data_IF_345318183266
#
_entry.id   IF_345318183266
#
_cell.length_a   1.000
_cell.length_b   1.000
_cell.length_c   1.000
_cell.angle_alpha   90.00
_cell.angle_beta   90.00
_cell.angle_gamma   90.00
#
_symmetry.space_group_name_H-M   'P 1'
#
loop_
_entity.id
_entity.type
_entity.pdbx_description
1 polymer ?
#
# COMPACT_ATOMS: atom_id res chain seq x y z
N UNK A 1 -18.05 -6.16 1.53
CA UNK A 1 -17.73 -7.19 2.28
C UNK A 1 -17.05 -8.19 1.69
N UNK A 2 -17.72 -8.48 0.51
CA UNK A 2 -17.11 -9.96 -0.36
C UNK A 2 -15.26 -9.56 -0.88
N UNK A 3 -15.20 -8.32 -1.15
CA UNK A 3 -13.84 -8.03 -2.11
C UNK A 3 -12.61 -8.49 -1.18
N UNK A 4 -12.81 -7.94 -0.63
CA UNK A 4 -11.42 -7.54 0.55
C UNK A 4 -10.98 -9.54 0.90
N UNK A 5 -12.46 -9.98 1.08
CA UNK A 5 -11.74 -11.20 1.59
C UNK A 5 -11.09 -12.16 -0.02
N UNK A 6 -12.08 -11.90 -0.84
CA UNK A 6 -11.73 -12.57 -2.25
C UNK A 6 -9.83 -12.34 -2.56
N UNK A 7 -9.35 -10.90 -2.58
CA UNK A 7 -8.19 -10.93 -3.05
C UNK A 7 -7.08 -11.78 -1.77
N UNK A 8 -7.72 -11.71 -0.50
CA UNK A 8 -6.64 -12.76 0.37
C UNK A 8 -6.47 -14.10 0.07
N UNK A 9 -7.90 -15.05 -0.65
CA UNK A 9 -7.89 -16.26 -1.12
C UNK A 9 -7.55 -16.19 -2.45
N UNK A 10 -7.05 -15.67 -2.99
CA UNK A 10 -6.03 -15.65 -4.66
C UNK A 10 -4.27 -15.35 -4.66
N UNK A 11 -4.25 -15.13 -3.26
CA UNK A 11 -2.97 -15.57 -3.07
C UNK A 11 -2.36 -16.53 -2.02
N UNK A 12 -2.67 -16.78 -1.49
CA UNK A 12 -2.93 -18.06 -0.42
C UNK A 12 -3.48 -19.06 -0.51
N UNK A 13 -2.93 -19.92 -0.70
CA UNK A 13 -3.95 -21.62 -0.95
C UNK A 13 -3.90 -21.83 1.12
N UNK A 14 -4.58 -21.21 1.56
CA UNK A 14 -5.04 -21.18 2.82
C UNK A 14 -6.40 -21.98 3.46
N UNK A 15 -5.87 -23.29 3.93
CA UNK A 15 -7.22 -24.12 4.83
C UNK A 15 -7.90 -23.66 5.65
N UNK A 16 -7.28 -22.78 6.63
CA UNK A 16 -7.62 -21.77 7.51
C UNK A 16 -7.66 -20.27 7.71
N UNK A 17 -8.20 -19.63 7.43
CA UNK A 17 -8.45 -17.99 7.73
C UNK A 17 -9.35 -17.68 8.72
N UNK A 18 -9.06 -17.69 9.88
CA UNK A 18 -9.89 -17.25 11.04
C UNK A 18 -9.91 -15.54 11.11
N UNK A 19 -10.60 -15.33 11.09
CA UNK A 19 -11.30 -13.37 11.01
C UNK A 19 -12.03 -13.01 12.41
N UNK A 20 -11.41 -12.45 13.34
CA UNK A 20 -12.14 -12.30 14.80
C UNK A 20 -12.75 -10.62 14.97
N UNK A 21 -13.99 -10.79 14.98
CA UNK A 21 -14.35 -9.32 15.12
C UNK A 21 -14.69 -9.54 16.55
N UNK A 22 -14.64 -8.39 16.81
CA UNK A 22 -15.44 -8.01 18.65
C UNK A 22 -16.52 -7.99 19.00
N UNK A 23 -17.41 -8.85 17.38
CA UNK A 23 -18.94 -9.16 17.63
C UNK A 23 -18.84 -10.56 17.55
N UNK A 24 -17.94 -11.52 17.34
CA UNK A 24 -18.06 -13.21 17.39
C UNK A 24 -18.75 -13.65 15.90
N UNK A 25 -18.44 -12.96 15.16
CA UNK A 25 -18.77 -13.49 13.71
C UNK A 25 -17.44 -13.99 13.15
N UNK A 26 -17.74 -15.55 13.06
CA UNK A 26 -16.75 -16.72 12.80
C UNK A 26 -17.33 -17.09 11.33
N UNK A 27 -16.57 -16.35 9.91
CA UNK A 27 -16.36 -17.00 8.44
C UNK A 27 -15.50 -18.28 8.80
N UNK A 28 -16.27 -19.88 9.02
CA UNK A 28 -15.85 -21.06 8.66
C UNK A 28 -16.65 -21.12 7.05
N UNK A 29 -15.27 -22.01 6.45
CA UNK A 29 -15.34 -22.91 5.38
C UNK A 29 -16.27 -23.94 5.99
N UNK A 30 -16.90 -24.60 4.89
CA UNK A 30 -18.25 -25.74 5.53
C UNK A 30 -18.20 -27.20 6.07
N UNK A 31 -16.54 -27.24 7.21
CA UNK A 31 -16.42 -28.27 8.08
C UNK A 31 -16.36 -27.80 9.26
N UNK A 32 -17.05 -28.41 10.11
CA UNK A 32 -17.62 -27.91 11.35
C UNK A 32 -15.97 -28.15 12.27
N UNK A 33 -15.86 -26.99 12.77
CA UNK A 33 -14.41 -27.27 13.75
C UNK A 33 -14.54 -28.57 15.02
N UNK A 34 -13.97 -29.46 15.13
CA UNK A 34 -13.88 -30.59 15.90
C UNK A 34 -13.20 -30.32 17.11
N UNK A 35 -12.48 -29.28 17.34
CA UNK A 35 -11.86 -27.97 18.36
C UNK A 35 -12.54 -26.76 18.80
N UNK A 36 -12.59 -26.67 19.97
CA UNK A 36 -13.39 -25.16 20.40
C UNK A 36 -12.35 -24.41 20.36
N UNK A 37 -12.90 -23.40 19.99
CA UNK A 37 -12.26 -21.62 19.38
C UNK A 37 -11.31 -21.74 20.33
N UNK A 38 -9.46 -21.20 19.59
CA UNK A 38 -8.58 -20.83 20.85
C UNK A 38 -9.33 -19.32 21.09
N UNK A 39 -9.54 -19.02 22.08
CA UNK A 39 -9.59 -18.04 22.83
C UNK A 39 -8.55 -17.34 22.31
N UNK A 40 -8.57 -16.13 21.73
CA UNK A 40 -7.70 -15.25 21.57
C UNK A 40 -7.42 -14.64 23.06
N UNK A 41 -5.94 -14.60 23.57
CA UNK A 41 -5.85 -13.92 24.83
C UNK A 41 -5.48 -12.50 24.70
N UNK A 42 -5.12 -12.28 23.29
CA UNK A 42 -5.21 -10.78 23.30
C UNK A 42 -6.22 -9.93 23.33
N UNK A 43 -6.08 -8.78 24.16
CA UNK A 43 -7.07 -7.60 23.87
C UNK A 43 -6.88 -6.93 23.31
N UNK A 44 -7.68 -6.72 21.67
CA UNK A 44 -7.41 -5.87 21.02
C UNK A 44 -8.12 -4.50 21.05
N UNK A 45 -9.43 -4.71 21.88
CA UNK A 45 -10.39 -3.43 22.35
C UNK A 45 -9.88 -2.15 22.38
N UNK A 46 -8.44 -1.56 22.71
CA UNK A 46 -7.76 -0.56 22.87
C UNK A 46 -7.18 -0.10 21.39
N UNK A 47 -7.19 -1.01 19.91
CA UNK A 47 -6.74 -0.79 18.98
C UNK A 47 -7.82 -0.24 18.27
N UNK A 48 -9.23 -1.01 18.61
CA UNK A 48 -10.45 -0.68 17.73
C UNK A 48 -10.97 0.80 18.56
N UNK A 49 -10.97 1.46 19.44
CA UNK A 49 -11.08 2.39 20.52
C UNK A 49 -9.97 3.39 19.76
N UNK A 50 -8.88 3.56 19.48
CA UNK A 50 -8.21 4.61 18.78
C UNK A 50 -8.03 4.42 17.10
N UNK A 51 -8.45 3.24 16.58
CA UNK A 51 -9.09 3.72 14.87
C UNK A 51 -10.19 3.19 14.84
N UNK A 52 -10.77 3.95 14.38
CA UNK A 52 -12.73 3.39 14.51
C UNK A 52 -12.54 2.29 12.73
N UNK A 53 -11.82 2.54 11.93
CA UNK A 53 -11.71 2.20 10.84
C UNK A 53 -11.27 0.72 10.60
N UNK A 54 -10.76 0.03 11.82
CA UNK A 54 -10.19 -1.09 12.57
C UNK A 54 -11.42 -2.16 12.89
N UNK A 55 -11.72 -2.97 11.88
CA UNK A 55 -13.24 -3.94 12.24
C UNK A 55 -12.41 -5.01 12.61
N UNK A 56 -11.27 -5.33 12.78
CA UNK A 56 -11.07 -7.10 13.22
C UNK A 56 -9.71 -6.99 13.16
N UNK A 57 -9.10 -8.51 13.34
CA UNK A 57 -7.73 -8.51 13.43
C UNK A 57 -7.40 -9.86 12.33
N UNK A 58 -6.38 -10.05 11.60
CA UNK A 58 -6.50 -11.43 11.08
C UNK A 58 -4.93 -11.78 12.14
N UNK A 59 -4.58 -13.19 12.34
CA UNK A 59 -3.68 -14.08 12.30
C UNK A 59 -3.54 -15.08 11.77
N UNK A 60 -2.37 -15.27 11.41
CA UNK A 60 -2.44 -16.71 11.05
C UNK A 60 -1.18 -17.45 11.14
N UNK A 61 -1.90 -18.53 12.34
CA UNK A 61 -0.43 -19.22 12.49
C UNK A 61 0.96 -20.03 12.22
N UNK A 62 1.72 -19.95 12.74
CA UNK A 62 3.31 -20.09 11.71
C UNK A 62 3.33 -19.18 10.58
N UNK A 63 3.28 -18.17 10.89
CA UNK A 63 3.33 -16.88 9.56
C UNK A 63 3.51 -15.59 10.48
N UNK A 64 4.52 -14.88 9.60
CA UNK A 64 4.45 -13.42 10.14
C UNK A 64 3.04 -12.23 9.60
N UNK A 65 1.94 -13.21 9.54
CA UNK A 65 0.56 -12.27 9.48
C UNK A 65 0.22 -12.10 10.50
N UNK A 66 -0.03 -11.28 11.78
CA UNK A 66 -0.42 -10.75 12.41
C UNK A 66 -0.93 -9.20 12.70
N UNK A 67 -1.87 -8.93 11.84
CA UNK A 67 -2.54 -7.12 11.58
C UNK A 67 -3.98 -7.16 11.40
N UNK A 68 -4.01 -5.59 11.80
CA UNK A 68 -5.85 -5.72 11.60
C UNK A 68 -5.90 -5.28 10.42
N UNK A 69 -7.34 -5.62 10.79
CA UNK A 69 -8.32 -5.51 9.52
C UNK A 69 -8.96 -4.30 9.16
N UNK A 70 -8.83 -3.26 8.26
CA UNK A 70 -9.14 -1.91 8.00
C UNK A 70 -10.23 -1.96 6.69
N UNK A 71 -11.37 -1.31 7.04
CA UNK A 71 -12.67 -1.22 6.51
C UNK A 71 -12.73 0.04 6.22
N UNK A 72 -12.75 0.94 4.81
CA UNK A 72 -12.93 2.46 4.60
C UNK A 72 -14.06 2.53 3.44
N UNK A 73 -15.11 2.27 3.21
CA UNK A 73 -15.94 1.83 2.17
C UNK A 73 -15.98 3.13 1.34
N UNK A 74 -15.75 3.60 1.91
CA UNK A 74 -15.82 5.14 0.55
C UNK A 74 -14.24 5.81 0.12
N UNK A 75 -13.37 4.61 0.56
CA UNK A 75 -11.85 5.44 0.59
C UNK A 75 -11.36 3.74 0.47
N UNK A 76 -11.61 2.90 -0.23
CA UNK A 76 -10.97 0.99 -0.23
C UNK A 76 -9.74 1.32 -0.24
N UNK A 77 -8.82 2.68 -0.97
CA UNK A 77 -7.41 2.26 -1.18
C UNK A 77 -6.93 3.15 0.13
N UNK A 78 -7.62 4.38 1.14
CA UNK A 78 -7.38 4.65 1.93
C UNK A 78 -5.91 4.05 3.30
N UNK A 79 -5.63 2.73 3.80
CA UNK A 79 -4.72 2.45 4.47
C UNK A 79 -3.49 2.00 3.49
N UNK A 80 -3.39 2.22 2.29
CA UNK A 80 -2.40 1.53 1.34
C UNK A 80 -1.65 2.60 1.32
N UNK A 81 -2.15 4.10 1.89
CA UNK A 81 -1.06 5.42 1.94
C UNK A 81 -0.06 5.35 3.75
N UNK A 82 -1.80 5.17 4.00
CA UNK A 82 -1.62 5.32 6.01
C UNK A 82 -1.39 3.97 6.49
N UNK A 83 -0.62 4.39 7.64
CA UNK A 83 -0.52 3.79 9.01
C UNK A 83 -1.33 3.81 9.60
N UNK A 84 -1.76 2.49 10.78
CA UNK A 84 -2.70 2.25 11.95
C UNK A 84 -3.07 3.91 12.46
N UNK A 85 -2.28 4.85 12.71
CA UNK A 85 -2.48 5.63 13.62
C UNK A 85 -3.23 6.95 12.61
N UNK A 86 -3.58 6.65 11.12
CA UNK A 86 -3.67 7.36 9.78
C UNK A 86 -2.82 8.50 9.56
N UNK A 87 -1.74 8.18 9.98
CA UNK A 87 -0.53 9.27 9.70
C UNK A 87 0.06 8.65 7.77
N UNK A 88 0.53 9.24 7.23
CA UNK A 88 1.38 8.57 5.76
C UNK A 88 2.23 8.18 6.02
N UNK A 89 2.50 6.96 5.66
CA UNK A 89 3.86 6.44 6.09
C UNK A 89 5.24 6.65 4.68
N UNK A 90 6.06 7.33 5.27
CA UNK A 90 7.19 7.53 4.60
C UNK A 90 7.69 5.94 4.49
N UNK A 91 7.77 5.33 5.21
CA UNK A 91 8.68 3.93 5.19
C UNK A 91 7.68 3.41 4.32
N UNK A 92 8.07 2.95 2.80
CA UNK A 92 7.38 1.99 2.04
C UNK A 92 5.94 2.07 1.55
N UNK A 93 5.42 3.09 0.83
CA UNK A 93 4.82 2.85 -0.14
C UNK A 93 4.54 1.45 -0.72
N UNK A 94 4.38 0.76 -0.79
CA UNK A 94 4.93 -0.60 -1.45
C UNK A 94 4.04 -0.94 -2.78
N UNK A 95 3.08 -0.20 -3.35
CA UNK A 95 2.55 0.08 -4.43
C UNK A 95 3.07 0.65 -5.18
N UNK A 96 4.19 2.05 -4.88
CA UNK A 96 4.67 2.59 -5.43
C UNK A 96 6.11 2.32 -6.10
N UNK A 97 6.56 0.80 -4.80
CA UNK A 97 7.93 0.21 -5.26
C UNK A 97 8.04 -0.18 -6.82
N UNK A 98 9.31 -0.12 -7.15
CA UNK A 98 9.59 -0.62 -8.54
C UNK A 98 9.65 0.36 -9.80
N UNK A 99 9.81 -0.47 -10.67
CA UNK A 99 9.87 1.13 -12.17
C UNK A 99 8.64 0.88 -13.21
N UNK A 100 8.66 1.91 -13.48
CA UNK A 100 7.64 2.74 -13.89
C UNK A 100 7.44 3.46 -15.16
N UNK A 101 7.50 2.96 -16.43
CA UNK A 101 7.84 3.21 -17.74
C UNK A 101 6.92 4.57 -17.99
N UNK A 102 7.32 5.56 -18.73
CA UNK A 102 6.81 6.66 -18.85
C UNK A 102 6.37 6.82 -20.47
N UNK A 103 7.61 6.35 -21.27
CA UNK A 103 7.31 6.40 -22.94
C UNK A 103 8.24 5.12 -23.30
N UNK A 104 8.56 4.36 -22.82
CA UNK A 104 9.65 3.23 -23.74
C UNK A 104 10.88 3.84 -23.65
N UNK A 105 11.75 5.18 -22.93
CA UNK A 105 12.83 5.46 -22.80
C UNK A 105 13.07 6.30 -21.54
N UNK A 106 11.80 6.94 -20.96
CA UNK A 106 12.35 7.39 -19.22
C UNK A 106 11.28 6.32 -18.60
N UNK A 107 12.06 5.96 -17.15
CA UNK A 107 11.57 5.19 -16.41
C UNK A 107 12.10 6.27 -15.19
N UNK A 108 10.66 5.95 -14.09
CA UNK A 108 10.99 6.26 -12.88
C UNK A 108 11.02 5.12 -12.45
N UNK A 109 12.14 4.85 -11.20
CA UNK A 109 12.40 3.77 -10.31
C UNK A 109 11.98 4.03 -8.69
N UNK A 110 11.12 3.63 -8.10
CA UNK A 110 11.14 4.24 -6.44
C UNK A 110 11.41 2.56 -5.86
N UNK A 111 12.37 2.55 -4.70
CA UNK A 111 12.60 2.21 -3.71
C UNK A 111 11.93 1.22 -3.00
N UNK A 112 11.27 2.47 -2.62
CA UNK A 112 10.25 2.33 -1.10
C UNK A 112 10.42 2.45 -0.10
N UNK A 113 12.25 3.27 -0.10
CA UNK A 113 12.59 3.70 1.35
C UNK A 113 12.39 5.00 1.38
N UNK A 114 11.72 5.97 0.29
CA UNK A 114 11.84 7.50 0.06
C UNK A 114 13.22 7.27 -0.91
N UNK A 115 13.97 7.05 -1.55
CA UNK A 115 14.98 6.97 -2.55
C UNK A 115 14.34 6.56 -4.22
N UNK A 116 14.89 7.37 -4.86
CA UNK A 116 14.71 6.34 -6.41
C UNK A 116 15.41 7.45 -7.15
N UNK A 117 14.89 7.12 -8.31
CA UNK A 117 15.81 7.67 -9.58
C UNK A 117 15.18 7.40 -10.80
N UNK A 118 15.46 8.58 -11.85
CA UNK A 118 15.05 8.95 -13.05
C UNK A 118 15.77 7.96 -14.00
N UNK A 119 14.95 7.01 -14.40
CA UNK A 119 16.05 6.38 -15.63
C UNK A 119 15.83 7.40 -17.08
N UNK A 120 17.10 7.60 -17.71
CA UNK A 120 17.39 8.11 -18.67
C UNK A 120 18.40 7.28 -20.01
N UNK A 121 18.09 7.18 -21.17
CA UNK A 121 18.87 6.10 -21.93
C UNK A 121 20.48 6.41 -21.49
N UNK A 122 21.03 7.42 -21.25
CA UNK A 122 21.87 7.50 -21.29
C UNK A 122 22.57 8.11 -19.76
N UNK A 123 21.78 8.18 -19.06
CA UNK A 123 21.85 9.39 -17.70
C UNK A 123 21.12 8.72 -16.13
N UNK A 124 21.45 8.59 -15.39
CA UNK A 124 20.47 8.05 -14.32
C UNK A 124 20.70 9.28 -12.94
N UNK A 125 19.34 10.14 -12.87
CA UNK A 125 19.58 10.83 -11.73
C UNK A 125 18.88 10.37 -10.79
N UNK A 126 19.27 10.14 -9.84
CA UNK A 126 18.76 9.77 -8.34
C UNK A 126 18.48 10.95 -7.54
N UNK A 127 17.42 10.34 -6.43
CA UNK A 127 16.25 11.12 -6.14
C UNK A 127 16.07 10.86 -4.43
N UNK A 128 15.63 11.91 -3.84
CA UNK A 128 15.09 11.30 -2.66
C UNK A 128 13.10 11.86 -2.75
N UNK A 129 12.31 11.20 -2.14
CA UNK A 129 10.98 11.27 -2.12
C UNK A 129 10.11 11.40 -0.72
N UNK A 130 9.62 12.33 -0.53
CA UNK A 130 8.49 12.09 0.64
C UNK A 130 6.87 12.25 -0.02
N UNK A 131 6.29 11.48 0.81
CA UNK A 131 4.69 11.42 0.51
C UNK A 131 3.88 11.85 1.65
N UNK A 132 3.13 12.98 1.38
CA UNK A 132 2.12 13.75 2.12
C UNK A 132 0.46 13.95 1.45
N UNK A 133 -0.31 13.01 2.44
CA UNK A 133 -1.38 12.63 1.36
C UNK A 133 -1.60 11.96 -0.04
N UNK A 134 -1.91 12.64 -1.02
CA UNK A 134 -2.24 12.31 -2.52
C UNK A 134 -1.19 12.99 -3.22
N UNK A 135 0.16 13.93 -2.49
CA UNK A 135 1.22 14.26 -3.22
C UNK A 135 2.53 13.92 -3.14
N UNK A 136 3.60 13.56 -3.66
CA UNK A 136 4.60 13.10 -3.45
C UNK A 136 5.50 14.62 -4.48
N UNK A 137 7.06 14.83 -3.76
CA UNK A 137 7.82 15.69 -3.63
C UNK A 137 8.84 14.72 -4.30
N UNK A 138 9.32 15.26 -4.92
CA UNK A 138 10.78 14.81 -5.39
C UNK A 138 11.92 15.82 -5.42
N UNK A 139 12.79 15.26 -4.59
CA UNK A 139 14.25 16.30 -4.59
C UNK A 139 15.24 15.54 -5.24
N UNK A 140 15.93 15.58 -6.32
CA UNK A 140 17.09 15.27 -6.78
C UNK A 140 17.84 15.84 -6.26
N UNK A 141 19.07 14.86 -6.34
CA UNK A 141 20.71 14.92 -5.90
C UNK A 141 21.46 15.66 -6.87
N UNK A 142 20.91 16.06 -8.35
CA UNK A 142 21.48 16.90 -8.88
C UNK A 142 20.60 18.24 -9.37
N UNK A 143 21.37 19.50 -8.68
CA UNK A 143 20.93 21.05 -8.92
C UNK A 143 20.53 21.11 -10.23
N UNK A 144 20.81 20.62 -11.44
CA UNK A 144 20.61 20.91 -12.97
C UNK A 144 18.96 20.32 -13.02
N UNK A 145 18.63 19.24 -12.20
CA UNK A 145 17.73 19.24 -12.34
C UNK A 145 16.41 19.12 -11.23
N UNK A 146 15.38 19.93 -11.66
CA UNK A 146 14.60 20.41 -11.16
C UNK A 146 13.83 19.59 -9.99
N UNK A 147 13.68 19.87 -8.94
CA UNK A 147 12.58 19.82 -8.03
C UNK A 147 11.12 19.50 -8.29
N UNK A 148 10.17 18.67 -8.07
CA UNK A 148 9.02 19.29 -7.89
C UNK A 148 7.99 18.17 -6.92
N UNK A 149 6.62 18.64 -6.82
CA UNK A 149 5.78 17.90 -6.15
C UNK A 149 4.99 17.80 -7.35
N UNK A 150 3.90 16.41 -7.13
CA UNK A 150 3.19 16.17 -8.31
C UNK A 150 1.60 15.41 -6.73
N UNK A 151 0.89 15.49 -7.33
CA UNK A 151 -0.57 14.44 -7.19
C UNK A 151 -0.35 13.39 -7.43
N UNK A 152 -0.56 12.45 -7.07
CA UNK A 152 -0.58 10.84 -7.72
C UNK A 152 -1.70 10.10 -7.27
N UNK A 153 -1.88 9.30 -8.55
CA UNK A 153 -2.50 8.29 -7.69
C UNK A 153 -2.15 6.63 -8.85
N UNK A 154 -1.71 5.73 -7.90
CA UNK A 154 -1.77 4.69 -8.72
C UNK A 154 -3.05 3.57 -8.23
N UNK A 155 -3.18 3.21 -9.66
CA UNK A 155 -4.06 2.20 -10.14
C UNK A 155 -3.66 0.99 -10.82
N UNK A 156 -3.91 -0.45 -10.23
CA UNK A 156 -3.52 -1.94 -10.88
C UNK A 156 -1.80 -1.20 -11.49
N UNK A 157 -1.57 -1.58 -12.83
CA UNK A 157 -0.20 -0.98 -12.82
C UNK A 157 -0.01 0.07 -13.83
N UNK A 158 -0.84 1.55 -13.28
CA UNK A 158 -0.93 2.70 -13.48
C UNK A 158 -0.63 3.80 -12.68
N UNK A 159 0.47 4.50 -12.71
CA UNK A 159 1.10 5.62 -11.89
C UNK A 159 0.78 6.37 -12.92
N UNK A 160 -0.24 7.65 -12.18
CA UNK A 160 -0.58 8.99 -12.78
C UNK A 160 0.13 10.15 -12.15
N UNK A 161 0.79 10.90 -12.76
CA UNK A 161 1.67 12.10 -11.73
C UNK A 161 0.89 13.59 -12.63
N UNK A 162 0.34 14.37 -11.51
CA UNK A 162 -0.65 15.52 -12.24
C UNK A 162 1.29 16.83 -11.49
N UNK A 163 1.56 17.34 -12.39
CA UNK A 163 2.23 18.56 -12.19
C UNK A 163 2.10 19.61 -11.31
N UNK A 164 2.56 19.38 -10.13
CA UNK A 164 2.27 21.02 -9.40
C UNK A 164 3.44 21.69 -9.28
N UNK A 165 3.60 22.16 -7.80
CA UNK A 165 5.05 23.70 -7.47
C UNK A 165 6.30 22.69 -7.91
N UNK A 166 7.08 23.34 -8.39
CA UNK A 166 8.57 23.50 -8.83
C UNK A 166 8.41 22.52 -10.68
N UNK A 167 7.45 22.15 -10.98
CA UNK A 167 7.12 21.05 -12.17
C UNK A 167 6.60 22.03 -13.21
N UNK A 168 6.72 21.47 -14.68
CA UNK A 168 6.51 22.21 -15.19
C UNK A 168 4.91 22.04 -16.00
N UNK A 169 3.70 21.44 -15.33
CA UNK A 169 2.74 21.13 -14.97
C UNK A 169 2.27 19.73 -15.89
N UNK A 170 0.91 19.45 -16.30
CA UNK A 170 0.87 18.59 -16.98
C UNK A 170 0.13 17.34 -16.52
N UNK A 171 -0.04 15.97 -17.00
CA UNK A 171 -0.32 14.69 -16.54
C UNK A 171 0.56 13.46 -16.86
N UNK A 172 1.29 12.69 -16.47
CA UNK A 172 2.25 11.65 -16.79
C UNK A 172 1.99 10.55 -16.44
N UNK A 173 1.24 9.59 -17.53
CA UNK A 173 0.87 8.43 -16.90
C UNK A 173 1.78 7.13 -17.25
N UNK A 174 2.60 6.23 -16.38
CA UNK A 174 3.23 5.62 -16.22
C UNK A 174 2.97 4.05 -15.91
N UNK A 175 3.92 3.25 -16.60
CA UNK A 175 2.78 1.70 -16.66
C UNK A 175 3.76 1.16 -15.63
N UNK A 176 3.39 0.26 -14.84
CA UNK A 176 4.48 -0.28 -13.74
C UNK A 176 5.24 -1.65 -15.19
N UNK A 177 6.73 -1.93 -15.03
CA UNK A 177 7.50 -3.01 -15.29
C UNK A 177 7.71 -4.26 -14.58
N UNK A 178 7.43 -5.18 -15.35
CA UNK A 178 7.40 -6.71 -14.60
C UNK A 178 9.03 -6.60 -14.39
N UNK A 179 9.08 -7.13 -13.24
CA UNK A 179 10.63 -7.43 -12.71
C UNK A 179 11.06 -8.47 -13.94
N UNK A 180 12.00 -9.09 -14.53
CA UNK A 180 12.78 -9.78 -14.85
C UNK A 180 12.91 -11.38 -14.04
#
# INVERSE_FOLDING_TARGET
MHTILLQIKSYLSISSLKLVNPNHYFLTGKTKPTEPPTVFTRNHTPLFEKNADCIGWVYIKDTAVDYPVMHTPSEPQRYLLLNFDKEYSTAGVPFLKGKWDLDGTTAYEFSGDGNGALLLPNVTYEFSYDIKKDQISIDYENESVRDGTYTFTVEDNTLTLIGGEGTVGGTYTLTRMEEE
#
